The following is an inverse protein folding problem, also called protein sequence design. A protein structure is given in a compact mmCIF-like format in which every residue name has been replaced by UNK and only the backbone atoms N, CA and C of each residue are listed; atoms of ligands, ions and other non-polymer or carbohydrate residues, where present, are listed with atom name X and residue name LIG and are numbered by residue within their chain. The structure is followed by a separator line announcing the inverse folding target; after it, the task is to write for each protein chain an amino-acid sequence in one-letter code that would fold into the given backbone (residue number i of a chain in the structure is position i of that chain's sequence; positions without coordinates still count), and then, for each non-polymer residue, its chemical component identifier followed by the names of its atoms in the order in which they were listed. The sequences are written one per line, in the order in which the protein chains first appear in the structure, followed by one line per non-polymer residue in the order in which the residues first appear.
data_IF_927861310484
#
_entry.id   IF_927861310484
#
_cell.length_a   1.000
_cell.length_b   1.000
_cell.length_c   1.000
_cell.angle_alpha   90.00
_cell.angle_beta   90.00
_cell.angle_gamma   90.00
#
_symmetry.space_group_name_H-M   'P 1'
#
loop_
_entity.id
_entity.type
_entity.pdbx_description
1 polymer ?
#
# COMPACT_ATOMS: atom_id res chain seq x y z
N UNK A 1 -4.75 -16.31 -0.86
CA UNK A 1 -6.26 -16.89 -0.44
C UNK A 1 -6.47 -17.21 0.76
N UNK A 2 -6.88 -16.92 1.73
CA UNK A 2 -7.95 -17.57 3.44
C UNK A 2 -9.45 -17.39 3.22
N UNK A 3 -9.71 -19.03 2.83
CA UNK A 3 -11.61 -18.76 2.84
C UNK A 3 -11.82 -18.27 1.42
N UNK A 4 -12.75 -16.86 1.72
CA UNK A 4 -13.47 -16.52 0.83
C UNK A 4 -12.64 -14.99 0.54
N UNK A 5 -11.79 -14.62 1.00
CA UNK A 5 -11.01 -13.23 0.86
C UNK A 5 -9.36 -13.70 0.05
N UNK A 6 -8.92 -12.50 -0.24
CA UNK A 6 -8.05 -12.83 -1.31
C UNK A 6 -7.07 -11.36 -0.99
N UNK A 7 -5.88 -11.49 -0.61
CA UNK A 7 -5.02 -9.87 -0.43
C UNK A 7 -4.78 -10.54 -2.06
N UNK A 8 -4.10 -9.19 -2.50
CA UNK A 8 -3.72 -8.88 -3.86
C UNK A 8 -3.00 -7.61 -3.75
N UNK A 9 -1.43 -7.95 -4.28
CA UNK A 9 -0.59 -6.51 -4.37
C UNK A 9 0.03 -6.05 -5.39
N UNK A 10 -0.62 -5.07 -5.66
CA UNK A 10 -0.47 -4.34 -7.25
C UNK A 10 0.81 -4.17 -7.65
N UNK A 11 1.75 -4.12 -6.48
CA UNK A 11 3.29 -4.36 -7.51
C UNK A 11 3.74 -5.70 -8.21
N UNK A 12 3.24 -6.72 -7.64
CA UNK A 12 2.95 -7.96 -8.55
C UNK A 12 2.91 -8.71 -9.89
N UNK A 13 1.74 -7.09 -9.99
CA UNK A 13 1.07 -7.56 -11.43
C UNK A 13 1.83 -6.04 -12.40
N UNK A 14 1.43 -5.30 -11.87
CA UNK A 14 1.56 -3.78 -12.29
C UNK A 14 2.96 -2.88 -12.09
N UNK A 15 3.83 -3.64 -10.75
CA UNK A 15 4.86 -3.01 -9.70
C UNK A 15 5.70 -2.55 -10.86
N UNK A 16 6.33 -1.68 -10.72
CA UNK A 16 7.73 -1.11 -11.01
C UNK A 16 8.88 -1.77 -11.69
N UNK A 17 9.18 -2.30 -10.38
CA UNK A 17 9.90 -4.04 -10.87
C UNK A 17 9.50 -4.82 -11.80
N UNK A 18 8.44 -4.90 -12.74
CA UNK A 18 8.06 -5.92 -13.43
C UNK A 18 8.15 -4.94 -14.67
N UNK A 19 8.68 -3.90 -14.82
CA UNK A 19 9.24 -3.37 -16.32
C UNK A 19 10.41 -3.90 -16.80
N UNK A 20 10.45 -4.25 -17.95
CA UNK A 20 11.28 -4.99 -18.62
C UNK A 20 12.68 -4.35 -18.83
N UNK A 21 12.44 -2.65 -18.70
CA UNK A 21 13.78 -2.22 -18.79
C UNK A 21 13.73 -0.46 -19.12
N UNK A 22 12.93 -0.28 -19.58
CA UNK A 22 12.73 1.49 -19.71
C UNK A 22 11.17 1.59 -19.04
N UNK A 23 11.29 2.70 -18.24
CA UNK A 23 10.17 3.38 -17.74
C UNK A 23 9.45 3.66 -19.05
N UNK A 24 7.88 3.52 -18.53
CA UNK A 24 6.69 3.49 -20.07
C UNK A 24 5.83 4.19 -19.14
N UNK A 25 5.86 5.79 -18.15
CA UNK A 25 4.90 6.66 -17.47
C UNK A 25 3.56 7.02 -18.03
N UNK A 26 3.92 7.30 -19.06
CA UNK A 26 2.91 7.57 -19.76
C UNK A 26 1.21 5.75 -20.44
N UNK A 27 2.17 5.12 -20.23
CA UNK A 27 1.45 4.19 -21.45
C UNK A 27 1.48 2.66 -20.12
N UNK A 28 2.14 2.73 -18.85
CA UNK A 28 2.11 1.72 -18.17
C UNK A 28 0.42 1.65 -17.51
N UNK A 29 0.12 0.33 -17.05
CA UNK A 29 -1.07 0.11 -16.89
C UNK A 29 -1.11 -0.42 -15.79
N UNK A 30 -2.38 -0.41 -14.68
CA UNK A 30 -2.97 -1.35 -13.51
C UNK A 30 -3.98 -3.15 -14.07
N UNK A 31 -4.00 -3.24 -15.55
CA UNK A 31 -4.80 -4.16 -16.22
C UNK A 31 -4.21 -5.22 -15.69
N UNK A 32 -2.89 -5.74 -14.94
CA UNK A 32 -2.58 -7.02 -14.62
C UNK A 32 -3.07 -7.51 -12.89
N UNK A 33 -3.06 -6.19 -12.41
CA UNK A 33 -3.84 -6.26 -11.17
C UNK A 33 -5.36 -6.45 -11.33
N UNK A 34 -5.95 -5.65 -12.15
CA UNK A 34 -7.57 -6.05 -12.37
C UNK A 34 -7.23 -7.59 -12.95
N UNK A 35 -6.62 -8.15 -13.66
CA UNK A 35 -6.72 -9.78 -14.27
C UNK A 35 -6.76 -10.43 -12.77
N UNK A 36 -5.27 -10.39 -11.97
CA UNK A 36 -5.51 -10.94 -10.47
C UNK A 36 -7.38 -11.22 -9.51
N UNK A 37 -7.56 -9.60 -9.59
CA UNK A 37 -8.41 -9.66 -8.51
C UNK A 37 -9.55 -10.33 -9.30
N UNK A 38 -9.78 -10.45 -10.75
CA UNK A 38 -10.98 -11.44 -11.84
C UNK A 38 -10.77 -12.71 -11.26
N UNK A 39 -9.27 -13.28 -11.60
CA UNK A 39 -8.82 -14.66 -11.07
C UNK A 39 -9.62 -15.18 -9.76
N UNK A 40 -9.20 -14.20 -8.84
CA UNK A 40 -9.60 -14.60 -7.42
C UNK A 40 -10.90 -14.26 -7.23
N UNK A 41 -12.03 -13.25 -8.14
CA UNK A 41 -13.56 -13.88 -8.02
C UNK A 41 -13.75 -14.89 -8.59
N UNK A 42 -13.58 -15.38 -9.71
CA UNK A 42 -13.19 -16.23 -10.44
C UNK A 42 -13.37 -17.92 -9.88
N UNK A 43 -12.34 -17.82 -8.71
CA UNK A 43 -12.24 -18.84 -8.02
C UNK A 43 -12.97 -18.65 -6.75
N UNK A 44 -14.08 -17.95 -6.58
CA UNK A 44 -15.02 -17.77 -5.30
C UNK A 44 -14.52 -16.45 -4.52
N UNK A 45 -13.66 -15.92 -4.49
CA UNK A 45 -13.66 -15.02 -3.49
C UNK A 45 -14.61 -13.73 -3.52
N UNK A 46 -14.73 -13.52 -2.34
CA UNK A 46 -16.05 -12.41 -2.07
C UNK A 46 -15.08 -10.69 -1.47
N UNK A 47 -14.03 -11.28 -0.58
CA UNK A 47 -13.29 -10.00 -0.05
C UNK A 47 -11.79 -9.50 -1.03
N UNK A 48 -11.62 -8.65 -0.95
CA UNK A 48 -10.49 -8.09 -1.97
C UNK A 48 -9.90 -7.77 -1.22
N UNK A 49 -8.71 -7.86 -0.13
CA UNK A 49 -7.64 -6.88 0.55
C UNK A 49 -6.77 -6.78 -0.40
N UNK A 50 -6.69 -4.92 -1.21
CA UNK A 50 -5.88 -4.62 -2.30
C UNK A 50 -4.26 -3.72 -1.48
N UNK A 51 -3.48 -4.35 -1.48
CA UNK A 51 -2.42 -3.68 -1.21
C UNK A 51 -1.78 -3.22 -2.47
N UNK A 52 -1.65 -1.29 -2.20
CA UNK A 52 -1.53 -0.23 -3.11
C UNK A 52 -0.26 0.33 -2.66
N UNK A 53 1.10 -0.12 -3.52
CA UNK A 53 2.28 0.47 -3.23
C UNK A 53 2.99 -0.13 -4.59
N UNK A 54 4.54 0.93 -4.29
CA UNK A 54 5.19 0.37 -6.16
C UNK A 54 4.96 0.44 -7.12
N UNK A 55 3.94 1.19 -7.43
CA UNK A 55 2.75 0.80 -9.02
C UNK A 55 3.85 1.47 -9.90
N UNK A 56 3.91 0.72 -10.79
CA UNK A 56 4.55 1.27 -12.34
C UNK A 56 3.73 2.66 -13.06
N UNK A 57 2.37 2.32 -12.85
CA UNK A 57 1.61 3.03 -13.68
C UNK A 57 0.70 4.27 -13.20
N UNK A 58 0.49 5.40 -13.48
CA UNK A 58 -0.17 6.24 -13.48
C UNK A 58 -1.58 6.53 -14.10
N UNK A 59 -2.44 5.12 -14.31
CA UNK A 59 -3.21 5.33 -15.31
C UNK A 59 -4.94 5.39 -14.11
N UNK A 60 -4.78 5.85 -13.31
CA UNK A 60 -6.32 6.46 -12.82
C UNK A 60 -6.87 5.41 -12.27
N UNK A 61 -6.16 4.07 -12.63
CA UNK A 61 -6.81 2.40 -12.27
C UNK A 61 -7.75 2.59 -13.23
N UNK A 62 -7.53 2.70 -14.40
CA UNK A 62 -8.30 2.58 -15.55
C UNK A 62 -8.11 1.30 -16.39
N UNK A 63 -6.87 0.96 -16.26
CA UNK A 63 -6.72 -0.69 -16.49
C UNK A 63 -7.35 -1.60 -15.62
N UNK A 64 -7.17 -1.67 -13.94
CA UNK A 64 -8.02 -2.18 -13.06
C UNK A 64 -9.32 -2.19 -13.18
N UNK A 65 -9.76 -1.49 -13.94
CA UNK A 65 -11.72 -1.58 -14.15
C UNK A 65 -11.85 -2.00 -15.28
N UNK A 66 -11.29 -2.20 -16.21
CA UNK A 66 -11.48 -2.49 -17.64
C UNK A 66 -11.18 -4.07 -18.10
N UNK A 67 -10.00 -4.96 -17.11
CA UNK A 67 -9.75 -5.58 -16.55
C UNK A 67 -11.06 -6.60 -15.89
N UNK A 68 -12.14 -5.29 -14.89
CA UNK A 68 -12.69 -5.97 -14.07
C UNK A 68 -14.14 -5.75 -14.83
N UNK A 69 -14.34 -5.27 -16.19
CA UNK A 69 -15.47 -5.42 -16.87
C UNK A 69 -16.01 -3.92 -17.18
N UNK A 70 -15.34 -2.47 -16.75
CA UNK A 70 -15.52 -1.61 -17.10
C UNK A 70 -14.77 -0.84 -18.38
N UNK A 71 -15.85 -0.39 -19.12
CA UNK A 71 -15.28 0.07 -20.65
C UNK A 71 -15.49 2.03 -20.39
N UNK A 72 -14.03 2.19 -20.71
CA UNK A 72 -13.94 3.29 -21.17
C UNK A 72 -13.72 4.05 -22.07
N UNK A 73 -14.67 4.73 -22.56
CA UNK A 73 -14.97 5.34 -24.16
C UNK A 73 -14.65 6.76 -24.71
N UNK A 74 -13.87 6.50 -25.68
CA UNK A 74 -14.04 8.18 -26.53
C UNK A 74 -14.91 8.46 -27.13
N UNK A 75 -14.78 9.40 -27.26
CA UNK A 75 -16.28 10.59 -27.88
C UNK A 75 -16.99 9.68 -29.16
N UNK A 76 -15.99 8.84 -29.72
CA UNK A 76 -16.74 8.10 -31.14
C UNK A 76 -17.15 6.93 -30.47
N UNK A 77 -17.48 6.30 -28.96
CA UNK A 77 -17.57 4.97 -28.93
C UNK A 77 -16.60 4.14 -28.62
N UNK A 78 -14.82 4.54 -28.77
CA UNK A 78 -14.41 3.39 -28.65
C UNK A 78 -13.57 3.46 -27.75
N UNK A 79 -13.00 1.90 -27.34
CA UNK A 79 -12.32 1.43 -25.93
C UNK A 79 -11.09 2.41 -26.31
N UNK A 80 -10.60 3.16 -25.17
CA UNK A 80 -9.02 3.91 -24.59
C UNK A 80 -8.49 2.83 -24.53
N UNK A 81 -7.00 3.18 -25.04
CA UNK A 81 -5.67 2.44 -25.13
C UNK A 81 -5.72 2.31 -23.71
N UNK A 82 -4.44 1.25 -22.91
CA UNK A 82 -3.93 1.19 -21.77
C UNK A 82 -2.97 2.81 -21.48
N UNK A 83 -2.67 3.41 -20.26
CA UNK A 83 -2.17 4.28 -19.75
C UNK A 83 -2.85 5.43 -19.49
N UNK A 84 -2.33 6.16 -18.40
CA UNK A 84 -2.95 7.25 -17.83
C UNK A 84 -3.24 8.37 -18.77
N UNK A 85 -1.82 8.71 -19.98
CA UNK A 85 -2.10 9.59 -21.12
C UNK A 85 -3.38 9.66 -21.99
N UNK A 86 -4.20 8.02 -21.74
CA UNK A 86 -5.28 7.99 -22.65
C UNK A 86 -6.52 8.67 -22.05
N UNK A 87 -6.39 8.66 -20.83
CA UNK A 87 -7.60 8.84 -19.91
C UNK A 87 -7.91 11.07 -20.75
N UNK A 88 -7.00 11.36 -21.17
CA UNK A 88 -7.59 12.56 -21.92
C UNK A 88 -8.06 12.50 -22.46
N UNK A 89 -8.52 11.59 -23.91
CA UNK A 89 -9.82 11.12 -24.54
C UNK A 89 -11.08 10.72 -23.98
N UNK A 90 -10.72 10.50 -22.62
CA UNK A 90 -12.45 9.69 -22.12
C UNK A 90 -13.14 10.78 -22.34
N UNK A 91 -14.60 10.30 -22.48
CA UNK A 91 -15.27 10.73 -22.90
C UNK A 91 -16.80 10.03 -21.93
N UNK A 92 -16.70 8.94 -22.05
CA UNK A 92 -17.96 8.22 -20.95
C UNK A 92 -16.89 6.86 -20.38
N UNK A 93 -17.91 6.42 -18.92
CA UNK A 93 -17.62 4.94 -18.23
C UNK A 93 -18.94 4.38 -18.53
N UNK A 94 -19.03 3.20 -18.61
CA UNK A 94 -20.21 2.19 -18.56
C UNK A 94 -19.25 1.05 -18.00
N UNK A 95 -20.01 1.21 -16.53
CA UNK A 95 -20.14 0.17 -15.33
C UNK A 95 -21.00 -1.45 -15.14
N UNK A 96 -21.05 -1.34 -16.47
CA UNK A 96 -22.69 -2.41 -16.51
C UNK A 96 -22.00 -3.75 -16.57
N UNK A 97 -20.99 -4.13 -16.98
CA UNK A 97 -19.88 -5.16 -17.26
C UNK A 97 -19.21 -5.32 -15.47
N UNK A 98 -19.17 -4.51 -14.85
CA UNK A 98 -18.44 -4.50 -13.66
C UNK A 98 -18.76 -6.04 -12.01
N UNK A 99 -18.00 -6.59 -12.33
CA UNK A 99 -18.19 -7.79 -11.60
C UNK A 99 -18.13 -6.79 -9.79
N UNK A 100 -18.94 -7.41 -9.30
CA UNK A 100 -19.65 -6.88 -7.74
C UNK A 100 -18.37 -8.16 -6.99
N UNK A 101 -17.90 -7.31 -6.33
CA UNK A 101 -16.45 -7.45 -5.10
C UNK A 101 -16.19 -6.34 -3.93
N UNK A 102 -16.16 -7.08 -2.72
CA UNK A 102 -16.15 -6.35 -1.59
C UNK A 102 -14.22 -5.76 -1.65
N UNK A 103 -14.43 -4.36 -2.11
CA UNK A 103 -12.89 -4.10 -1.58
C UNK A 103 -12.09 -3.41 -0.51
N UNK A 104 -11.24 -3.93 0.12
CA UNK A 104 -10.60 -2.86 1.14
C UNK A 104 -9.32 -2.54 0.42
N UNK A 105 -9.20 -1.31 0.51
CA UNK A 105 -7.75 -0.68 0.09
C UNK A 105 -7.02 -0.23 0.76
N UNK A 106 -5.47 -1.25 1.27
CA UNK A 106 -4.84 -1.07 1.94
C UNK A 106 -4.11 0.06 1.57
N UNK A 107 -3.99 1.47 1.92
CA UNK A 107 -2.74 2.29 1.56
C UNK A 107 -2.87 3.21 3.04
N UNK A 108 -1.22 3.58 3.26
CA UNK A 108 -1.12 4.85 4.37
C UNK A 108 -0.55 5.93 3.50
N UNK A 109 -1.18 6.70 2.29
CA UNK A 109 -1.56 7.25 1.51
C UNK A 109 -2.25 8.50 1.60
N UNK A 110 -1.69 9.73 1.60
CA UNK A 110 -2.92 11.13 1.95
C UNK A 110 -3.24 11.68 0.57
N UNK A 111 -2.19 11.61 -0.44
CA UNK A 111 -1.95 12.11 -1.53
C UNK A 111 -3.34 12.52 -2.57
N UNK A 112 -4.16 13.52 -2.51
CA UNK A 112 -5.14 13.23 -3.77
C UNK A 112 -5.00 12.79 -4.69
N UNK A 113 -5.63 12.90 -5.84
CA UNK A 113 -5.36 12.39 -7.08
C UNK A 113 -4.64 12.86 -8.21
N UNK A 114 -4.53 14.74 -7.73
CA UNK A 114 -4.30 15.16 -9.07
C UNK A 114 -3.84 16.63 -8.11
N UNK A 115 -3.01 18.03 -9.02
CA UNK A 115 -2.61 18.81 -8.10
C UNK A 115 -1.20 18.31 -7.88
N UNK A 116 -0.23 19.82 -7.31
CA UNK A 116 1.10 20.14 -6.54
C UNK A 116 1.43 18.25 -5.62
N UNK A 117 0.30 18.30 -4.89
CA UNK A 117 0.43 16.95 -4.24
C UNK A 117 -0.33 15.60 -4.48
N UNK A 118 -0.51 15.95 -5.68
CA UNK A 118 -1.47 14.48 -6.37
C UNK A 118 -0.66 13.61 -7.24
N UNK A 119 -1.18 12.33 -7.51
CA UNK A 119 -0.39 11.22 -7.81
C UNK A 119 0.56 11.42 -8.75
N UNK A 120 0.39 12.26 -10.02
CA UNK A 120 1.56 12.20 -11.01
C UNK A 120 2.87 13.17 -10.89
N UNK A 121 1.96 14.44 -9.95
CA UNK A 121 3.58 15.45 -9.09
C UNK A 121 4.71 14.58 -8.05
N UNK A 122 4.40 13.90 -7.58
CA UNK A 122 4.58 13.10 -6.30
C UNK A 122 5.13 12.14 -6.95
N UNK A 123 4.75 10.93 -8.00
CA UNK A 123 4.74 9.79 -7.76
C UNK A 123 5.53 9.86 -9.65
N UNK A 124 4.72 10.34 -10.50
CA UNK A 124 5.08 10.48 -11.56
C UNK A 124 6.99 10.26 -12.27
N UNK A 125 8.00 10.72 -11.31
CA UNK A 125 8.73 11.26 -11.69
C UNK A 125 9.68 10.04 -11.60
N UNK A 126 9.51 9.26 -10.15
CA UNK A 126 9.97 7.47 -9.79
C UNK A 126 10.05 6.92 -10.84
N UNK A 127 8.59 7.23 -11.24
CA UNK A 127 8.16 5.91 -12.69
C UNK A 127 8.79 6.78 -13.40
N UNK A 128 9.70 7.49 -13.92
CA UNK A 128 10.16 7.75 -14.89
C UNK A 128 9.38 9.03 -15.82
N UNK A 129 8.90 9.83 -15.13
CA UNK A 129 7.61 11.36 -16.23
C UNK A 129 8.63 11.69 -15.90
N UNK A 130 8.94 12.57 -17.03
CA UNK A 130 9.40 14.15 -17.70
C UNK A 130 8.49 15.26 -17.10
N UNK A 131 8.69 16.19 -16.69
CA UNK A 131 7.76 17.50 -16.22
C UNK A 131 6.56 17.53 -17.34
N UNK A 132 6.82 17.59 -18.53
CA UNK A 132 5.76 17.33 -19.45
C UNK A 132 4.87 16.27 -19.84
N UNK A 133 5.74 15.12 -19.14
CA UNK A 133 4.28 14.26 -18.95
C UNK A 133 3.60 13.92 -17.84
N UNK A 134 4.01 15.05 -16.72
CA UNK A 134 3.53 14.86 -15.43
C UNK A 134 2.54 16.36 -15.35
N UNK A 135 2.43 16.94 -16.21
CA UNK A 135 1.55 17.80 -16.28
C UNK A 135 0.45 16.69 -17.71
N UNK A 136 0.85 16.35 -18.64
CA UNK A 136 -0.04 15.72 -19.45
C UNK A 136 -0.78 14.69 -18.21
N UNK A 137 0.24 13.94 -17.63
CA UNK A 137 -0.47 12.52 -16.48
C UNK A 137 -2.03 13.64 -15.42
N UNK A 138 -1.37 14.62 -14.83
CA UNK A 138 -2.37 15.78 -13.95
C UNK A 138 -3.24 15.99 -14.94
N UNK A 139 -3.43 16.57 -15.80
CA UNK A 139 -4.45 17.21 -16.68
C UNK A 139 -5.39 16.02 -16.72
N UNK A 140 -5.06 14.50 -17.39
CA UNK A 140 -5.74 13.51 -17.76
C UNK A 140 -6.33 12.40 -16.52
N UNK A 141 -5.57 12.80 -15.32
CA UNK A 141 -6.27 12.15 -14.18
C UNK A 141 -7.55 13.80 -13.61
N UNK A 142 -7.61 15.10 -13.49
CA UNK A 142 -8.45 15.65 -13.81
C UNK A 142 -9.59 15.46 -14.44
N UNK A 143 -9.19 15.31 -15.86
CA UNK A 143 -10.30 15.02 -16.14
C UNK A 143 -11.08 13.46 -16.14
N UNK A 144 -10.25 12.47 -15.61
CA UNK A 144 -11.21 11.43 -15.00
C UNK A 144 -11.91 11.33 -13.93
N UNK A 145 -11.40 12.01 -13.07
CA UNK A 145 -12.23 12.75 -11.99
C UNK A 145 -13.51 13.13 -12.47
N UNK A 146 -13.46 14.01 -13.32
CA UNK A 146 -14.86 14.95 -13.63
C UNK A 146 -15.81 13.99 -14.33
N UNK A 147 -15.54 12.70 -14.39
CA UNK A 147 -16.42 12.01 -15.10
C UNK A 147 -16.88 10.94 -14.01
N UNK A 148 -15.64 10.32 -13.43
CA UNK A 148 -15.69 8.48 -12.20
C UNK A 148 -16.49 9.58 -11.26
N UNK A 149 -16.34 10.50 -10.83
CA UNK A 149 -16.49 10.80 -9.16
C UNK A 149 -15.66 12.30 -8.72
N UNK A 150 -16.11 13.45 -8.66
CA UNK A 150 -15.01 14.80 -8.52
C UNK A 150 -14.96 14.97 -7.38
N UNK A 151 -15.94 14.00 -6.42
CA UNK A 151 -16.15 13.87 -4.99
C UNK A 151 -15.16 13.67 -4.47
N UNK A 152 -14.53 12.11 -4.98
CA UNK A 152 -13.27 11.32 -4.65
C UNK A 152 -12.24 11.95 -4.60
N UNK A 153 -11.79 13.09 -6.12
CA UNK A 153 -10.24 13.19 -6.24
C UNK A 153 -9.55 13.90 -4.98
N UNK A 154 -10.31 14.51 -3.82
CA UNK A 154 -9.45 14.95 -2.81
C UNK A 154 -9.82 13.87 -1.53
N UNK A 155 -10.26 12.91 -1.62
CA UNK A 155 -9.41 11.97 -0.37
C UNK A 155 -8.83 11.32 0.14
N UNK A 156 -8.55 11.46 1.09
CA UNK A 156 -7.26 10.35 1.37
C UNK A 156 -6.49 9.19 1.08
N UNK A 157 -6.02 9.02 0.12
CA UNK A 157 -5.35 7.13 -0.89
C UNK A 157 -6.05 7.69 -2.28
N UNK A 158 -6.45 8.41 -2.50
CA UNK A 158 -7.34 8.71 -3.68
C UNK A 158 -6.20 9.11 -4.78
N UNK A 159 -4.96 9.06 -4.58
CA UNK A 159 -3.66 9.52 -5.53
C UNK A 159 -2.82 7.97 -5.32
N UNK A 160 -2.95 7.37 -4.36
CA UNK A 160 -2.31 6.00 -3.99
C UNK A 160 -2.37 5.35 -5.46
N UNK A 161 -1.24 4.36 -5.57
CA UNK A 161 -0.44 3.88 -6.80
C UNK A 161 -1.24 3.97 -8.36
N UNK A 162 -0.85 5.76 -8.19
CA UNK A 162 -1.09 6.20 -9.56
C UNK A 162 -2.78 6.85 -9.81
N UNK A 163 -3.20 6.90 -8.65
CA UNK A 163 -4.69 6.84 -8.66
C UNK A 163 -5.65 5.45 -9.43
N UNK A 164 -5.05 4.54 -8.59
CA UNK A 164 -6.06 3.39 -8.60
C UNK A 164 -6.67 3.56 -6.98
N UNK A 165 -6.16 4.16 -6.47
CA UNK A 165 -6.80 4.10 -5.09
C UNK A 165 -8.32 5.08 -5.36
N UNK A 166 -7.95 5.67 -6.01
CA UNK A 166 -9.37 6.27 -6.80
C UNK A 166 -10.58 5.84 -7.24
N UNK A 167 -9.81 4.87 -7.93
CA UNK A 167 -10.92 4.30 -9.04
C UNK A 167 -11.51 2.92 -8.17
N UNK A 168 -10.86 2.37 -7.02
CA UNK A 168 -10.94 1.50 -6.19
C UNK A 168 -12.15 2.24 -5.46
N UNK A 169 -12.25 3.30 -4.93
CA UNK A 169 -12.89 4.09 -4.05
C UNK A 169 -14.21 4.60 -4.93
N UNK A 170 -14.22 5.28 -5.99
CA UNK A 170 -15.01 6.38 -6.52
C UNK A 170 -16.02 5.10 -7.68
N UNK A 171 -15.29 4.19 -8.40
CA UNK A 171 -15.88 2.81 -8.97
C UNK A 171 -16.08 1.63 -8.33
N UNK A 172 -15.72 1.66 -7.84
CA UNK A 172 -15.54 -0.07 -6.69
C UNK A 172 -16.28 -0.05 -5.55
N UNK A 173 -16.50 1.05 -4.97
CA UNK A 173 -16.71 1.50 -3.55
C UNK A 173 -15.99 1.20 -2.62
N UNK A 174 -14.68 1.12 -3.01
CA UNK A 174 -13.82 0.50 -1.94
C UNK A 174 -13.58 1.55 -0.76
N UNK A 175 -13.20 0.78 0.22
CA UNK A 175 -13.13 0.98 1.71
C UNK A 175 -11.75 1.05 1.97
N UNK A 176 -11.08 2.59 2.39
CA UNK A 176 -9.44 2.64 2.32
C UNK A 176 -9.58 2.31 3.96
N UNK A 177 -8.45 2.08 3.91
CA UNK A 177 -7.72 1.46 5.47
C UNK A 177 -6.71 1.89 5.81
N UNK A 178 -6.12 2.13 6.77
CA UNK A 178 -4.37 1.59 7.42
C UNK A 178 -4.17 0.23 6.91
N UNK A 179 -2.82 0.36 6.30
CA UNK A 179 -2.65 -1.27 5.55
C UNK A 179 -2.44 -2.12 7.08
N UNK A 180 -1.15 -1.35 7.78
CA UNK A 180 -1.48 -2.39 9.23
C UNK A 180 -2.71 -2.63 9.70
N UNK A 181 -3.77 -2.09 10.42
CA UNK A 181 -4.51 -2.32 10.51
C UNK A 181 -6.09 -3.09 10.13
N UNK A 182 -5.72 -3.33 9.13
CA UNK A 182 -5.83 -4.62 7.96
C UNK A 182 -5.78 -5.73 8.50
N UNK A 183 -4.08 -5.86 8.09
CA UNK A 183 -2.81 -6.91 8.58
C UNK A 183 -3.34 -7.52 9.95
N UNK A 184 -3.24 -6.80 10.72
CA UNK A 184 -3.84 -6.94 12.23
C UNK A 184 -5.22 -7.51 12.55
N UNK A 185 -6.05 -7.39 11.89
CA UNK A 185 -7.62 -7.62 11.37
C UNK A 185 -7.46 -9.25 11.00
N UNK A 186 -6.94 -9.34 9.78
CA UNK A 186 -6.77 -10.33 8.50
C UNK A 186 -5.86 -12.05 9.35
N UNK A 187 -4.74 -11.39 10.69
CA UNK A 187 -3.70 -12.39 11.16
C UNK A 187 -4.73 -12.82 12.65
N UNK A 188 -5.53 -12.18 13.30
CA UNK A 188 -6.45 -12.62 13.83
C UNK A 188 -5.40 -11.93 15.40
N UNK A 189 -5.14 -10.43 15.13
CA UNK A 189 -3.58 -10.47 15.71
C UNK A 189 -4.59 -9.91 17.61
N UNK A 190 -5.81 -9.74 17.92
CA UNK A 190 -6.39 -8.79 18.75
C UNK A 190 -6.88 -10.73 19.41
N UNK A 191 -6.99 -11.93 18.84
CA UNK A 191 -6.92 -13.01 19.69
C UNK A 191 -5.44 -13.87 20.18
N UNK A 192 -4.66 -13.38 19.24
CA UNK A 192 -3.08 -13.73 19.75
C UNK A 192 -2.78 -13.03 20.77
N UNK A 193 -3.31 -11.45 20.92
CA UNK A 193 -2.81 -11.26 22.10
C UNK A 193 -3.49 -12.03 23.56
N UNK A 194 -4.38 -12.77 23.16
CA UNK A 194 -5.05 -13.49 24.67
C UNK A 194 -3.76 -14.28 25.19
N UNK A 195 -3.27 -14.03 26.97
CA UNK A 195 -2.70 -14.51 27.71
C UNK A 195 -1.09 -14.10 27.02
N UNK A 196 -0.86 -13.10 26.31
CA UNK A 196 0.66 -12.91 25.73
C UNK A 196 0.95 -11.69 27.10
N UNK A 197 1.97 -12.11 27.59
CA UNK A 197 3.00 -11.00 28.57
C UNK A 197 3.76 -10.18 27.79
N UNK A 198 4.19 -10.37 26.54
CA UNK A 198 4.97 -10.02 26.20
C UNK A 198 4.61 -9.51 24.34
N UNK A 199 4.46 -8.83 23.66
CA UNK A 199 4.83 -8.28 21.92
C UNK A 199 6.24 -8.08 21.78
N UNK A 200 6.59 -8.47 20.44
CA UNK A 200 7.69 -8.34 20.08
C UNK A 200 7.69 -7.78 18.79
N UNK A 201 7.66 -6.70 18.44
CA UNK A 201 7.69 -5.74 17.03
C UNK A 201 9.48 -5.76 16.21
N UNK A 202 9.36 -5.79 14.79
CA UNK A 202 10.57 -4.82 14.72
C UNK A 202 10.37 -5.05 12.31
N UNK A 203 10.82 -3.86 12.89
CA UNK A 203 11.50 -3.60 11.44
C UNK A 203 12.74 -3.10 10.60
N UNK A 204 13.59 -2.73 9.24
CA UNK A 204 14.91 -3.01 9.10
C UNK A 204 15.18 -1.36 9.67
N UNK A 205 14.63 -0.30 9.48
CA UNK A 205 14.95 0.79 10.30
C UNK A 205 14.23 1.29 10.89
N UNK A 206 13.89 1.69 12.09
CA UNK A 206 12.98 2.17 13.18
C UNK A 206 13.41 4.14 12.89
N UNK A 207 12.66 4.66 12.23
CA UNK A 207 12.80 5.86 11.95
C UNK A 207 11.60 6.79 12.02
N UNK A 208 11.20 7.48 11.73
CA UNK A 208 9.92 8.80 11.87
C UNK A 208 8.77 8.52 11.32
N UNK A 209 9.36 7.61 9.88
CA UNK A 209 8.12 7.31 8.89
C UNK A 209 7.71 5.66 9.65
N UNK A 210 7.90 5.34 10.44
CA UNK A 210 7.62 3.92 11.97
C UNK A 210 6.52 4.59 12.13
N UNK A 211 6.77 5.74 12.92
CA UNK A 211 5.77 6.44 13.82
C UNK A 211 4.37 6.74 12.79
N UNK A 212 4.68 7.03 11.81
CA UNK A 212 3.77 7.35 10.83
C UNK A 212 2.36 6.50 9.99
N UNK A 213 2.65 5.15 11.36
CA UNK A 213 1.46 3.91 10.76
C UNK A 213 2.03 2.75 10.57
N UNK A 214 3.75 2.59 10.28
CA UNK A 214 3.93 1.23 9.64
C UNK A 214 3.76 0.29 11.04
N UNK A 215 4.23 -0.88 10.09
CA UNK A 215 3.77 -2.36 11.10
C UNK A 215 4.54 -2.34 12.91
N UNK A 216 5.68 -1.37 12.57
CA UNK A 216 5.87 -1.34 14.01
C UNK A 216 5.04 -0.73 15.26
N UNK A 217 4.80 0.36 14.94
CA UNK A 217 3.76 1.10 15.43
C UNK A 217 1.84 0.90 15.38
N UNK A 218 1.38 -0.03 14.13
CA UNK A 218 0.80 -0.27 14.41
C UNK A 218 0.81 -1.27 15.05
N UNK A 219 1.35 -2.58 15.46
CA UNK A 219 0.89 -3.74 16.60
C UNK A 219 1.87 -2.68 17.85
N UNK A 220 2.25 -2.34 17.98
CA UNK A 220 2.44 -1.48 19.57
C UNK A 220 1.48 -0.88 20.18
N UNK A 221 0.52 -0.47 19.18
CA UNK A 221 -0.97 0.44 19.61
C UNK A 221 -1.99 -0.81 20.18
N UNK A 222 -1.90 -1.82 18.89
CA UNK A 222 -2.58 -2.60 19.91
C UNK A 222 -2.62 -3.66 20.67
N UNK A 223 -1.07 -3.99 20.57
CA UNK A 223 -0.39 -4.33 21.97
C UNK A 223 -0.75 -3.44 23.13
N UNK A 224 -0.72 -2.07 23.24
CA UNK A 224 -0.75 -1.38 24.12
C UNK A 224 -2.66 -1.34 24.27
N UNK A 225 -3.23 -1.13 23.69
CA UNK A 225 -4.74 -1.25 23.32
C UNK A 225 -5.13 -2.24 24.44
N UNK A 226 -4.38 -3.86 24.18
CA UNK A 226 -4.71 -5.06 25.03
C UNK A 226 -3.90 -4.74 26.70
N UNK A 227 -3.27 -3.29 27.31
CA UNK A 227 -2.74 -3.52 28.15
C UNK A 227 -1.16 -4.30 28.21
N UNK A 228 -0.85 -4.71 26.98
CA UNK A 228 0.77 -5.89 27.14
C UNK A 228 1.49 -5.08 26.48
N UNK A 229 2.86 -5.21 27.25
CA UNK A 229 3.92 -4.10 26.82
C UNK A 229 4.57 -4.79 25.35
N UNK A 230 5.19 -3.53 24.88
CA UNK A 230 5.45 -3.92 23.21
C UNK A 230 6.86 -3.63 23.35
N UNK A 231 8.10 -4.23 22.62
CA UNK A 231 9.05 -4.38 22.31
C UNK A 231 9.46 -4.55 20.81
N UNK A 232 10.49 -3.36 20.15
CA UNK A 232 10.68 -3.85 19.10
C UNK A 232 12.08 -3.74 18.52
N UNK A 233 12.31 -4.77 17.97
CA UNK A 233 13.60 -5.36 16.95
C UNK A 233 14.14 -5.17 16.09
N UNK A 234 14.91 -4.43 15.68
CA UNK A 234 15.23 -3.92 14.64
C UNK A 234 16.57 -3.71 13.79
N UNK A 235 17.00 -3.31 12.51
CA UNK A 235 18.18 -3.48 11.89
C UNK A 235 18.73 -2.23 12.55
N UNK A 236 18.51 -0.90 12.59
CA UNK A 236 18.89 0.35 12.91
C UNK A 236 17.87 1.17 14.01
N UNK A 237 18.16 1.79 15.32
CA UNK A 237 17.03 2.51 15.79
C UNK A 237 17.62 4.19 15.02
N UNK A 238 16.65 4.85 15.10
CA UNK A 238 17.22 6.35 14.82
C UNK A 238 16.06 6.99 15.61
N UNK A 239 15.14 6.47 16.27
CA UNK A 239 14.38 7.41 17.59
C UNK A 239 14.84 7.32 18.61
N UNK A 240 14.16 8.09 19.19
CA UNK A 240 14.90 8.54 20.78
C UNK A 240 14.20 7.66 21.66
N UNK A 241 14.53 7.78 23.04
CA UNK A 241 13.89 6.95 23.73
C UNK A 241 12.37 7.45 24.19
N UNK A 242 11.84 8.50 23.84
CA UNK A 242 10.54 9.59 24.08
C UNK A 242 9.75 9.24 22.93
N UNK A 243 10.31 9.48 21.79
CA UNK A 243 9.55 9.19 20.12
C UNK A 243 9.11 7.44 20.59
N UNK A 244 10.02 6.60 20.69
CA UNK A 244 9.39 5.16 20.86
C UNK A 244 8.10 4.78 21.79
N UNK A 245 8.53 5.91 23.20
CA UNK A 245 7.38 5.90 24.13
C UNK A 245 6.27 6.25 23.39
N UNK A 246 6.16 7.01 22.86
CA UNK A 246 5.28 7.83 22.14
C UNK A 246 4.27 6.96 21.20
N UNK A 247 4.89 5.94 20.33
CA UNK A 247 4.62 4.55 19.59
C UNK A 247 4.23 3.79 20.79
N UNK A 248 4.27 3.64 21.64
CA UNK A 248 3.78 2.44 22.73
C UNK A 248 4.90 1.64 22.55
N UNK A 249 6.29 1.84 21.96
CA UNK A 249 6.91 0.75 21.97
C UNK A 249 8.40 0.89 23.34
N UNK A 250 8.18 0.54 24.30
CA UNK A 250 8.73 0.22 25.85
C UNK A 250 10.53 0.29 25.61
N UNK A 251 10.97 -0.69 24.61
CA UNK A 251 12.39 -0.70 24.16
C UNK A 251 12.61 -0.88 23.05
N UNK A 252 13.85 -0.97 22.23
CA UNK A 252 14.14 -0.76 20.99
C UNK A 252 15.67 -1.73 21.21
N UNK A 253 15.50 -2.57 20.68
CA UNK A 253 16.82 -3.56 20.43
C UNK A 253 17.86 -3.94 19.12
N UNK A 254 18.78 -2.44 18.66
CA UNK A 254 18.97 -2.46 17.21
C UNK A 254 20.22 -3.78 17.36
N UNK A 255 20.15 -4.43 15.86
CA UNK A 255 21.37 -4.76 15.71
C UNK A 255 22.71 -4.62 15.30
N UNK A 256 22.48 -3.22 15.05
CA UNK A 256 23.67 -2.05 15.20
C UNK A 256 24.11 -1.56 16.23
N UNK A 257 23.55 -2.19 17.49
CA UNK A 257 24.27 -2.03 18.71
C UNK A 257 24.93 -3.29 19.24
N UNK A 258 24.94 -4.37 17.96
CA UNK A 258 25.95 -5.81 18.56
C UNK A 258 26.75 -5.89 17.62
N UNK A 259 26.27 -5.38 16.07
CA UNK A 259 27.36 -5.34 15.44
C UNK A 259 27.08 -3.86 14.51
N UNK A 260 28.49 -3.05 14.62
CA UNK A 260 28.34 -1.27 14.22
C UNK A 260 28.40 -2.02 12.44
N UNK A 261 28.53 -2.69 12.00
CA UNK A 261 28.52 -2.78 10.12
C UNK A 261 27.01 -3.51 9.58
N UNK A 262 26.86 -2.27 8.94
CA UNK A 262 25.50 -2.99 8.07
C UNK A 262 25.80 -3.58 7.22
N UNK A 263 26.77 -3.63 6.89
CA UNK A 263 27.08 -5.11 5.91
C UNK A 263 27.05 -6.89 6.37
N UNK A 264 27.39 -6.14 7.65
CA UNK A 264 27.60 -7.63 8.39
C UNK A 264 26.01 -7.55 9.00
N UNK A 265 25.45 -6.72 9.53
CA UNK A 265 23.84 -7.06 10.08
C UNK A 265 23.10 -7.81 8.69
N UNK A 266 23.12 -7.30 7.56
CA UNK A 266 22.58 -7.80 6.79
C UNK A 266 22.92 -9.52 6.90
N UNK A 267 24.38 -10.17 6.44
CA UNK A 267 24.78 -10.72 5.87
C UNK A 267 24.66 -12.08 7.30
N UNK A 268 24.52 -11.44 8.57
CA UNK A 268 24.51 -12.50 9.24
C UNK A 268 22.64 -11.70 10.56
N UNK A 269 22.28 -11.20 9.84
CA UNK A 269 21.08 -11.00 10.43
C UNK A 269 20.51 -11.79 11.63
N UNK A 270 19.59 -12.95 10.93
CA UNK A 270 19.10 -14.38 11.55
C UNK A 270 20.07 -14.50 12.92
N UNK A 271 21.71 -14.53 12.55
CA UNK A 271 22.26 -14.68 14.08
C UNK A 271 22.22 -13.97 15.23
N UNK A 272 22.57 -12.53 14.76
CA UNK A 272 22.39 -11.40 15.89
C UNK A 272 20.69 -11.05 16.15
N UNK A 273 19.80 -11.44 15.60
CA UNK A 273 18.59 -11.46 16.13
C UNK A 273 18.30 -12.69 17.12
N UNK A 274 18.85 -13.59 17.04
CA UNK A 274 18.84 -14.72 17.65
C UNK A 274 19.19 -14.48 19.44
N UNK A 275 20.29 -13.22 19.14
CA UNK A 275 21.22 -12.82 20.01
C UNK A 275 20.15 -11.59 20.91
N UNK A 276 19.52 -10.72 19.97
CA UNK A 276 18.98 -9.91 20.80
C UNK A 276 17.69 -10.74 21.19
N UNK A 277 17.11 -11.38 21.20
CA UNK A 277 15.86 -12.88 21.13
C UNK A 277 16.11 -13.16 22.38
N UNK A 278 17.07 -13.77 22.89
CA UNK A 278 18.08 -14.13 24.25
C UNK A 278 18.17 -12.56 24.94
N UNK A 279 18.45 -11.80 25.10
CA UNK A 279 18.55 -10.29 25.77
C UNK A 279 17.13 -9.40 25.94
N UNK A 280 16.07 -9.86 24.70
CA UNK A 280 14.47 -9.68 24.95
C UNK A 280 13.89 -10.58 25.87
N UNK A 281 14.58 -11.71 25.68
CA UNK A 281 13.71 -12.53 26.74
C UNK A 281 14.05 -12.77 28.26
N UNK A 282 15.84 -12.69 28.48
CA UNK A 282 16.40 -12.41 29.96
C UNK A 282 15.38 -10.69 30.23
N UNK A 283 15.61 -9.52 29.63
CA UNK A 283 14.98 -8.66 30.11
C UNK A 283 13.98 -8.50 30.47
N UNK A 284 12.72 -9.13 29.93
CA UNK A 284 11.12 -9.50 29.80
C UNK A 284 10.58 -10.59 30.68
N UNK A 285 11.28 -11.27 30.48
CA UNK A 285 9.98 -12.88 30.96
C UNK A 285 10.74 -13.96 31.86
N UNK A 286 12.25 -13.40 32.25
CA UNK A 286 12.70 -13.96 33.50
C UNK A 286 12.32 -13.23 34.68
N UNK A 287 10.79 -13.87 34.74
CA UNK A 287 10.67 -13.41 36.17
C UNK A 287 9.26 -14.94 36.61
#
# INVERSE_FOLDING_TARGET
VRGDTAVVELAEASGLHRLPSSPAPLTATSVGTGDVIAAAVAAGCRRIVLGVGGSACTDGGAGLLTALGARLLDSSGRELPFGGAALARLASLDVSGLSRVDIELASDVDNPLYGPSGAAFVYGPQKGASPADVETLDSALRHWASIAGPEFADRPGAGAAGGVGFAAMAVLGARMRPGISLLLELLGFESALAGASLVVTGEGSLDRQTLSGKAPAGVARAAAAAGIPCVAVSGRCLLSASELAGAGISGAYALTDVEPDPARCMAEAASLLRRLGRRVAGDHLAR
#
